data_IF_610154042685
#
_entry.id   IF_610154042685
#
_cell.length_a   1.000
_cell.length_b   1.000
_cell.length_c   1.000
_cell.angle_alpha   90.00
_cell.angle_beta   90.00
_cell.angle_gamma   90.00
#
_symmetry.space_group_name_H-M   'P 1'
#
loop_
_entity.id
_entity.type
_entity.pdbx_description
1 polymer ?
#
# COMPACT_ATOMS: atom_id res chain seq x y z
N UNK A 1 -18.24 -7.28 14.30
CA UNK A 1 -18.22 -6.11 13.49
C UNK A 1 -19.37 -5.81 12.49
N UNK A 2 -20.29 -6.83 11.98
CA UNK A 2 -21.43 -6.83 11.55
C UNK A 2 -22.50 -6.56 12.51
N UNK A 3 -23.10 -6.68 13.51
CA UNK A 3 -23.93 -6.38 14.24
C UNK A 3 -23.66 -5.01 14.57
N UNK A 4 -22.64 -4.24 14.98
CA UNK A 4 -22.48 -2.72 15.43
C UNK A 4 -22.77 -2.10 14.24
N UNK A 5 -21.75 -2.23 12.87
CA UNK A 5 -22.03 -1.71 11.66
C UNK A 5 -23.68 -1.57 11.49
N UNK A 6 -24.16 -2.35 11.35
CA UNK A 6 -26.06 -2.60 11.18
C UNK A 6 -26.07 -1.85 12.26
N UNK A 7 -26.46 -1.84 14.14
CA UNK A 7 -26.69 -0.82 14.78
C UNK A 7 -26.51 0.64 14.06
N UNK A 8 -24.88 0.92 14.07
CA UNK A 8 -24.83 2.23 13.93
C UNK A 8 -25.45 2.53 12.44
N UNK A 9 -25.37 2.33 11.72
CA UNK A 9 -25.98 2.48 10.30
C UNK A 9 -27.84 3.54 10.39
N UNK A 10 -28.55 2.28 11.06
CA UNK A 10 -29.76 2.69 11.76
C UNK A 10 -29.92 3.41 12.43
N UNK A 11 -29.16 3.79 13.39
CA UNK A 11 -28.94 4.70 14.38
C UNK A 11 -28.54 6.44 14.15
N UNK A 12 -27.08 6.25 13.38
CA UNK A 12 -27.01 7.42 13.51
C UNK A 12 -26.62 7.57 11.69
N UNK A 13 -26.27 6.43 10.92
CA UNK A 13 -25.82 6.82 10.23
C UNK A 13 -24.60 6.56 9.87
N UNK A 14 -24.46 5.58 8.85
CA UNK A 14 -22.70 4.90 8.42
C UNK A 14 -22.18 5.11 6.65
N UNK A 15 -21.37 6.02 6.47
CA UNK A 15 -20.48 6.73 5.49
C UNK A 15 -19.49 5.48 4.93
N UNK A 16 -18.86 4.98 5.82
CA UNK A 16 -17.59 4.29 5.52
C UNK A 16 -17.17 3.43 6.73
N UNK A 17 -16.81 2.13 6.19
CA UNK A 17 -16.35 1.36 6.82
C UNK A 17 -14.30 1.29 7.05
N UNK A 18 -13.92 1.37 7.57
CA UNK A 18 -12.43 1.29 7.93
C UNK A 18 -11.55 0.30 8.76
N UNK A 19 -10.90 -1.22 8.00
CA UNK A 19 -10.22 -2.09 8.96
C UNK A 19 -9.16 -1.94 9.05
N UNK A 20 -8.55 -1.85 10.30
CA UNK A 20 -6.85 -1.68 10.48
C UNK A 20 -6.37 -2.43 11.37
N UNK A 21 -6.17 -3.88 10.99
CA UNK A 21 -6.49 -4.59 9.43
C UNK A 21 -6.85 -6.12 9.46
N UNK A 22 -7.01 -6.42 8.49
CA UNK A 22 -8.40 -7.28 8.05
C UNK A 22 -7.41 -8.77 9.06
N UNK A 23 -6.04 -8.97 9.15
CA UNK A 23 -5.15 -9.93 9.60
C UNK A 23 -5.70 -10.07 11.31
N UNK A 24 -5.53 -8.56 11.67
CA UNK A 24 -6.35 -9.30 13.24
C UNK A 24 -7.65 -9.58 13.27
N UNK A 25 -8.80 -9.75 12.45
CA UNK A 25 -9.77 -10.26 12.91
C UNK A 25 -9.67 -11.72 12.81
N UNK A 26 -10.61 -12.04 13.74
CA UNK A 26 -10.51 -13.32 14.43
C UNK A 26 -12.26 -13.74 13.80
N UNK A 27 -11.79 -15.04 13.28
CA UNK A 27 -13.75 -16.09 13.04
C UNK A 27 -13.68 -16.44 14.31
N UNK A 28 -15.52 -16.67 13.73
CA UNK A 28 -15.67 -17.32 14.86
C UNK A 28 -15.47 -19.38 15.21
N UNK A 29 -14.23 -19.53 15.44
CA UNK A 29 -14.45 -20.70 15.57
C UNK A 29 -12.92 -21.77 15.73
N UNK A 30 -12.06 -20.85 14.59
CA UNK A 30 -10.30 -21.33 14.30
C UNK A 30 -9.63 -21.71 15.47
N UNK A 31 -9.49 -23.46 15.54
CA UNK A 31 -7.96 -23.65 15.54
C UNK A 31 -7.02 -22.88 15.06
N UNK A 32 -5.99 -22.65 15.35
CA UNK A 32 -4.95 -21.69 15.20
C UNK A 32 -3.92 -22.38 14.32
N UNK A 33 -4.36 -23.32 13.09
CA UNK A 33 -2.91 -24.17 12.05
C UNK A 33 -3.09 -22.98 11.27
N UNK A 34 -1.98 -23.11 9.98
CA UNK A 34 -2.07 -21.99 8.94
C UNK A 34 -2.62 -22.70 8.07
N UNK A 35 -3.37 -23.58 7.44
CA UNK A 35 -4.35 -23.80 6.69
C UNK A 35 -5.79 -23.58 7.11
N UNK A 36 -5.74 -23.40 8.02
CA UNK A 36 -6.90 -22.59 8.79
C UNK A 36 -7.17 -20.76 8.86
N UNK A 37 -5.95 -20.11 8.50
CA UNK A 37 -5.85 -18.55 8.75
C UNK A 37 -6.19 -18.26 6.79
N UNK A 38 -5.72 -19.17 5.96
CA UNK A 38 -6.31 -18.37 4.57
C UNK A 38 -7.42 -18.96 4.59
N UNK A 39 -8.55 -20.12 5.17
CA UNK A 39 -9.74 -20.41 4.85
C UNK A 39 -10.03 -18.94 5.91
N UNK A 40 -10.16 -18.76 6.65
CA UNK A 40 -10.62 -17.78 7.85
C UNK A 40 -10.31 -16.17 6.88
N UNK A 41 -9.47 -16.24 6.24
CA UNK A 41 -9.13 -14.75 5.71
C UNK A 41 -10.27 -14.55 4.89
N UNK A 42 -10.44 -15.69 3.84
CA UNK A 42 -11.27 -15.56 3.06
C UNK A 42 -12.77 -15.74 3.15
N UNK A 43 -13.12 -16.26 4.84
CA UNK A 43 -14.48 -16.14 5.11
C UNK A 43 -14.84 -14.84 5.66
N UNK A 44 -13.62 -13.58 6.18
CA UNK A 44 -13.72 -12.54 6.57
C UNK A 44 -13.91 -12.14 5.43
N UNK A 45 -13.31 -11.83 3.73
CA UNK A 45 -13.05 -11.01 3.25
C UNK A 45 -14.38 -10.70 1.96
N UNK A 46 -14.92 -12.28 2.57
CA UNK A 46 -16.30 -12.33 1.85
C UNK A 46 -17.37 -11.84 2.46
N UNK A 47 -17.31 -12.03 3.83
CA UNK A 47 -17.81 -11.29 4.97
C UNK A 47 -18.55 -9.86 5.10
N UNK A 48 -16.81 -9.04 4.62
CA UNK A 48 -16.80 -7.94 3.88
C UNK A 48 -17.66 -7.45 3.22
N UNK A 49 -17.70 -8.03 1.96
CA UNK A 49 -17.83 -7.48 1.07
C UNK A 49 -19.27 -7.82 0.90
N UNK A 50 -20.19 -8.79 1.40
CA UNK A 50 -21.55 -9.22 2.06
C UNK A 50 -22.20 -7.61 2.81
N UNK A 51 -21.52 -7.25 3.75
CA UNK A 51 -21.62 -6.29 4.79
C UNK A 51 -21.90 -5.04 3.83
N UNK A 52 -20.81 -4.61 3.16
CA UNK A 52 -20.45 -3.56 2.34
C UNK A 52 -22.09 -2.93 1.44
N UNK A 53 -22.18 -4.42 0.81
CA UNK A 53 -23.66 -4.38 -0.23
C UNK A 53 -24.80 -4.47 0.95
N UNK A 54 -25.13 -4.86 1.94
CA UNK A 54 -26.00 -5.29 2.79
C UNK A 54 -26.21 -3.90 3.27
N UNK A 55 -25.49 -2.68 3.67
CA UNK A 55 -25.14 -1.74 4.44
C UNK A 55 -25.39 -0.78 3.85
N UNK A 56 -25.10 -0.93 2.29
CA UNK A 56 -24.24 0.24 0.86
C UNK A 56 -23.61 1.40 1.38
N UNK A 57 -22.49 0.48 1.57
CA UNK A 57 -21.41 1.49 2.52
C UNK A 57 -20.16 0.88 2.04
N UNK A 58 -19.36 1.56 1.70
CA UNK A 58 -17.73 1.34 1.22
C UNK A 58 -16.79 0.49 2.63
N UNK A 59 -16.45 -0.47 2.17
CA UNK A 59 -15.90 -1.00 2.56
C UNK A 59 -13.84 -0.81 2.31
N UNK A 60 -13.04 -0.08 3.69
CA UNK A 60 -11.77 -0.06 2.97
C UNK A 60 -10.97 -1.18 3.96
N UNK A 61 -10.12 -2.56 4.17
CA UNK A 61 -10.02 -2.99 4.67
C UNK A 61 -7.98 -2.89 4.44
N UNK A 62 -7.53 -2.61 5.52
CA UNK A 62 -6.09 -2.36 4.94
C UNK A 62 -5.32 -4.01 5.06
N UNK A 63 -4.36 -4.64 4.68
CA UNK A 63 -3.86 -5.49 4.41
C UNK A 63 -2.41 -5.84 4.03
N UNK A 64 -2.11 -6.77 4.81
CA UNK A 64 -0.22 -6.99 5.29
C UNK A 64 0.03 -7.71 3.51
N UNK A 65 1.14 -7.30 3.52
CA UNK A 65 1.69 -7.69 2.00
C UNK A 65 2.48 -9.27 2.97
N UNK A 66 2.97 -10.08 1.81
CA UNK A 66 3.82 -11.03 2.05
C UNK A 66 4.98 -10.62 2.12
N UNK A 67 5.92 -10.71 2.81
CA UNK A 67 7.53 -10.27 3.58
C UNK A 67 8.26 -10.98 2.10
N UNK A 68 8.03 -11.75 1.06
CA UNK A 68 8.50 -11.90 0.23
C UNK A 68 8.64 -10.42 -0.91
N UNK A 69 8.13 -9.98 -0.70
CA UNK A 69 7.80 -8.18 -1.97
C UNK A 69 9.60 -7.72 -1.41
N UNK A 70 10.02 -7.92 -0.23
CA UNK A 70 11.23 -6.84 0.56
C UNK A 70 12.62 -7.72 0.02
N UNK A 71 12.05 -9.11 -0.60
CA UNK A 71 13.91 -9.90 -1.37
C UNK A 71 13.69 -9.34 -2.61
N UNK A 72 13.05 -8.71 -3.23
CA UNK A 72 13.07 -8.76 -4.86
C UNK A 72 13.58 -7.60 -5.48
N UNK A 73 14.59 -7.43 -5.98
CA UNK A 73 15.17 -6.02 -6.71
C UNK A 73 14.36 -4.84 -7.08
N UNK A 74 12.74 -5.50 -7.50
CA UNK A 74 11.89 -4.49 -7.95
C UNK A 74 10.77 -4.54 -6.54
N UNK A 75 10.99 -3.96 -5.62
CA UNK A 75 10.12 -3.67 -4.39
C UNK A 75 8.61 -2.99 -4.53
N UNK A 76 8.45 -2.18 -5.82
CA UNK A 76 6.52 -2.35 -6.08
C UNK A 76 5.78 -3.52 -5.61
N UNK A 77 5.18 -3.01 -4.75
CA UNK A 77 3.94 -4.38 -4.51
C UNK A 77 3.20 -4.78 -5.93
N UNK A 78 3.23 -6.23 -5.79
CA UNK A 78 2.03 -6.51 -7.03
C UNK A 78 0.63 -7.35 -6.37
N UNK A 79 -0.09 -8.18 -7.49
CA UNK A 79 -1.47 -9.16 -6.58
C UNK A 79 -0.70 -10.07 -6.14
N UNK A 80 0.33 -11.05 -6.54
CA UNK A 80 0.85 -11.46 -5.81
C UNK A 80 1.36 -12.09 -4.28
N UNK A 81 1.86 -10.80 -4.08
CA UNK A 81 1.85 -10.14 -2.86
C UNK A 81 0.78 -10.58 -1.61
N UNK A 82 0.01 -10.51 -2.19
CA UNK A 82 -1.80 -10.92 -1.62
C UNK A 82 -1.69 -12.11 -1.32
N UNK A 83 -0.99 -13.13 -1.55
CA UNK A 83 -0.81 -14.48 -1.65
C UNK A 83 -1.50 -15.57 -0.70
N UNK A 84 -1.46 -15.06 0.34
CA UNK A 84 -1.86 -15.68 1.71
C UNK A 84 -3.44 -15.48 2.17
N UNK A 85 -3.60 -14.60 0.86
CA UNK A 85 -5.57 -13.72 1.09
C UNK A 85 -5.58 -13.87 -0.46
N UNK A 86 -5.58 -15.01 -1.51
CA UNK A 86 -5.79 -14.98 -2.50
C UNK A 86 -7.37 -14.97 -3.16
N UNK A 87 -8.40 -14.71 -1.69
CA UNK A 87 -9.76 -14.50 -1.99
C UNK A 87 -9.72 -13.25 -1.80
N UNK A 88 -9.02 -12.45 -0.89
CA UNK A 88 -9.16 -10.50 -0.96
C UNK A 88 -9.09 -9.98 -2.46
N UNK A 89 -8.26 -11.11 -2.90
CA UNK A 89 -8.06 -10.36 -4.89
C UNK A 89 -9.58 -10.60 -5.48
N UNK A 90 -10.34 -11.85 -5.36
CA UNK A 90 -11.60 -12.07 -5.78
C UNK A 90 -12.55 -11.30 -5.01
N UNK A 91 -12.48 -10.93 -3.81
CA UNK A 91 -14.04 -10.36 -3.30
C UNK A 91 -13.66 -8.30 -3.81
N UNK A 92 -12.21 -8.23 -3.62
CA UNK A 92 -12.13 -6.83 -3.48
C UNK A 92 -12.50 -6.28 -5.41
N UNK A 93 -13.25 -5.58 -5.17
CA UNK A 93 -13.35 -4.19 -6.45
C UNK A 93 -12.29 -3.32 -6.80
N UNK A 94 -11.65 -3.26 -6.20
CA UNK A 94 -10.51 -2.17 -5.97
C UNK A 94 -9.31 -3.02 -5.07
N UNK A 95 -7.95 -2.94 -5.90
CA UNK A 95 -6.64 -3.39 -4.97
C UNK A 95 -5.64 -2.16 -4.94
N UNK A 96 -5.52 -1.43 -4.08
CA UNK A 96 -4.26 -0.19 -3.97
C UNK A 96 -3.13 -0.72 -3.24
N UNK A 97 -1.89 -0.37 -3.37
CA UNK A 97 -0.77 -0.50 -2.61
C UNK A 97 -0.03 0.74 -2.92
N UNK A 98 0.29 0.65 -1.52
CA UNK A 98 1.37 2.25 -1.17
C UNK A 98 2.75 1.78 -1.17
N UNK A 99 3.50 2.66 -2.14
CA UNK A 99 4.50 2.45 -2.18
C UNK A 99 5.79 3.53 -1.89
N UNK A 100 6.73 3.68 -1.38
CA UNK A 100 7.52 4.91 -1.40
C UNK A 100 8.55 4.10 -1.46
N UNK A 101 9.79 4.42 -2.95
CA UNK A 101 10.66 4.49 -2.98
C UNK A 101 11.69 4.99 -2.36
N UNK A 102 11.88 6.18 -1.95
CA UNK A 102 12.56 6.36 -0.84
C UNK A 102 12.74 5.54 0.56
N UNK A 103 12.13 5.01 0.94
CA UNK A 103 11.55 4.18 1.84
C UNK A 103 12.65 2.77 2.29
N UNK A 104 13.29 2.21 0.75
CA UNK A 104 13.80 1.18 0.69
C UNK A 104 15.42 1.76 0.66
N UNK A 105 15.65 2.49 -0.41
CA UNK A 105 16.46 3.18 -1.22
C UNK A 105 17.72 3.81 -0.50
N UNK A 106 16.85 4.36 0.54
CA UNK A 106 17.65 5.82 1.67
C UNK A 106 19.02 5.06 2.51
N UNK A 107 18.50 3.95 2.90
CA UNK A 107 19.26 2.72 3.31
C UNK A 107 20.34 2.20 2.62
N UNK A 108 20.25 2.28 1.50
CA UNK A 108 21.44 1.06 0.28
C UNK A 108 22.11 1.93 -0.08
N UNK A 109 23.23 2.88 0.85
CA UNK A 109 24.25 3.07 0.20
C UNK A 109 25.57 2.39 -0.20
N UNK A 110 25.52 2.64 -1.51
CA UNK A 110 26.46 2.36 -2.25
C UNK A 110 27.70 2.03 -1.53
N UNK A 111 28.53 0.34 -1.17
CA UNK A 111 30.03 0.05 -0.49
C UNK A 111 30.67 -0.23 -1.58
N UNK A 112 32.00 0.04 -1.40
CA UNK A 112 33.18 -0.28 -2.31
C UNK A 112 33.24 -1.50 -2.19
N UNK A 113 33.01 -2.01 -3.90
CA UNK A 113 33.22 -3.18 -4.05
C UNK A 113 34.88 -3.77 -4.28
N UNK A 114 35.42 -5.05 -4.06
CA UNK A 114 36.70 -4.95 -3.73
C UNK A 114 37.71 -4.90 -5.48
N UNK A 115 37.14 -4.76 -6.50
CA UNK A 115 37.46 -4.52 -7.86
C UNK A 115 37.53 -3.34 -8.41
N UNK A 116 36.38 -2.54 -7.22
CA UNK A 116 36.24 -0.95 -7.74
C UNK A 116 36.79 0.14 -7.69
N UNK A 117 37.30 0.88 -8.68
CA UNK A 117 38.11 1.69 -8.71
C UNK A 117 37.53 3.05 -8.15
N UNK A 118 38.33 3.84 -7.13
CA UNK A 118 37.40 5.24 -6.24
C UNK A 118 36.54 5.70 -7.30
N UNK A 119 36.78 6.09 -8.42
CA UNK A 119 36.07 7.21 -8.95
C UNK A 119 34.28 6.60 -9.67
N UNK A 120 34.63 4.88 -9.91
CA UNK A 120 33.54 4.46 -10.14
C UNK A 120 32.50 4.56 -8.94
N UNK A 121 32.95 3.92 -6.93
CA UNK A 121 32.37 4.28 -6.66
C UNK A 121 31.92 5.63 -6.45
N UNK A 122 32.56 6.56 -6.25
CA UNK A 122 31.69 7.94 -6.49
C UNK A 122 30.99 8.67 -7.04
N UNK A 123 31.04 8.12 -8.41
CA UNK A 123 30.27 8.11 -9.61
C UNK A 123 28.79 7.32 -8.83
N UNK A 124 28.55 5.97 -8.69
CA UNK A 124 27.58 4.99 -8.11
C UNK A 124 26.99 5.83 -6.35
N UNK A 125 27.78 6.74 -5.58
CA UNK A 125 27.10 7.62 -4.74
C UNK A 125 26.57 8.78 -5.33
N UNK A 126 26.96 9.48 -6.03
CA UNK A 126 26.48 10.56 -7.05
C UNK A 126 24.72 10.23 -7.34
N UNK A 127 24.90 8.95 -8.15
CA UNK A 127 23.86 8.71 -8.91
C UNK A 127 22.65 7.66 -7.46
N UNK A 128 23.23 7.48 -6.42
CA UNK A 128 22.29 7.22 -5.47
C UNK A 128 21.63 8.40 -4.87
N UNK A 129 22.89 9.26 -4.25
CA UNK A 129 22.28 10.33 -3.63
C UNK A 129 20.76 11.38 -4.49
N UNK A 130 21.28 11.46 -5.87
CA UNK A 130 20.41 12.12 -6.39
C UNK A 130 19.07 11.47 -6.59
N UNK A 131 19.09 9.64 -6.59
CA UNK A 131 18.06 9.07 -6.40
C UNK A 131 17.14 9.70 -5.23
N UNK A 132 17.73 9.45 -4.23
CA UNK A 132 17.33 9.26 -3.08
C UNK A 132 16.56 10.80 -2.89
N UNK A 133 17.11 12.27 -3.15
CA UNK A 133 16.88 13.04 -3.30
C UNK A 133 15.68 13.56 -4.45
N UNK A 134 15.51 12.99 -5.55
CA UNK A 134 14.48 12.93 -6.51
C UNK A 134 13.13 12.63 -5.58
N UNK A 135 13.47 11.11 -4.39
CA UNK A 135 12.38 10.46 -4.30
C UNK A 135 11.79 10.77 -2.77
N UNK A 136 12.34 11.78 -2.55
CA UNK A 136 11.91 12.02 -0.68
C UNK A 136 10.96 12.21 -0.54
N UNK A 137 9.99 12.98 -1.31
CA UNK A 137 8.55 13.59 -1.06
C UNK A 137 7.79 12.75 -2.07
N UNK A 138 8.03 11.76 -2.51
CA UNK A 138 7.40 11.11 -3.39
C UNK A 138 6.73 9.69 -2.83
N UNK A 139 5.40 9.24 -3.20
CA UNK A 139 4.96 8.18 -2.64
C UNK A 139 3.93 7.78 -3.73
N UNK A 140 3.59 6.48 -4.17
CA UNK A 140 2.95 5.97 -5.31
C UNK A 140 1.77 5.25 -4.59
N UNK A 141 0.87 5.54 -5.17
CA UNK A 141 -0.68 4.74 -4.64
C UNK A 141 -0.73 4.11 -6.56
N UNK A 142 -0.31 2.22 -6.44
CA UNK A 142 -0.34 1.24 -7.59
C UNK A 142 -1.83 0.90 -7.40
N UNK A 143 -2.93 1.03 -8.23
CA UNK A 143 -3.78 0.42 -8.44
C UNK A 143 -3.20 -0.81 -8.98
N UNK A 144 -3.67 -1.73 -8.27
CA UNK A 144 -3.35 -3.49 -9.23
C UNK A 144 -4.59 -3.92 -9.43
N UNK A 145 -5.91 -3.67 -9.28
CA UNK A 145 -7.33 -4.16 -9.75
C UNK A 145 -8.43 -2.67 -9.09
N UNK A 146 -8.47 -2.78 -10.66
CA UNK A 146 -9.81 -1.77 -10.14
C UNK A 146 -10.98 -2.61 -11.19
N UNK A 147 -12.31 -3.05 -10.83
CA UNK A 147 -13.33 -4.02 -11.45
C UNK A 147 -13.87 -3.36 -12.76
N UNK A 148 -14.30 -1.62 -12.79
CA UNK A 148 -14.95 -1.03 -13.53
C UNK A 148 -13.76 0.03 -14.13
N UNK A 149 -12.18 0.07 -14.21
CA UNK A 149 -11.63 1.10 -13.55
C UNK A 149 -10.47 0.44 -14.55
N UNK A 150 -9.65 1.17 -15.32
CA UNK A 150 -7.73 0.83 -15.80
C UNK A 150 -7.29 0.80 -14.68
N UNK A 151 -6.29 0.15 -14.48
CA UNK A 151 -5.45 0.32 -13.31
C UNK A 151 -4.12 0.77 -13.73
N UNK A 152 -3.10 1.23 -12.60
CA UNK A 152 -2.06 2.64 -13.02
C UNK A 152 -1.13 2.67 -12.09
N UNK A 153 -0.68 3.67 -11.98
CA UNK A 153 -0.13 4.19 -10.64
C UNK A 153 -0.12 5.77 -10.66
N UNK A 154 -0.30 6.48 -9.37
CA UNK A 154 -0.99 7.74 -9.11
C UNK A 154 0.51 8.03 -8.06
N UNK A 155 1.42 9.04 -8.31
CA UNK A 155 2.04 9.11 -7.39
C UNK A 155 1.41 10.75 -6.56
N UNK A 156 1.71 10.83 -5.31
CA UNK A 156 1.21 11.61 -4.40
C UNK A 156 2.65 12.50 -3.70
N UNK A 157 2.41 13.75 -3.42
CA UNK A 157 3.29 14.01 -2.35
C UNK A 157 3.71 13.16 -0.96
N UNK A 158 4.40 13.30 -0.69
CA UNK A 158 4.86 12.29 0.67
C UNK A 158 5.40 13.40 1.92
N UNK A 159 4.92 14.02 3.35
CA UNK A 159 5.36 14.58 3.84
C UNK A 159 5.72 13.64 4.71
N UNK A 160 7.24 13.25 5.13
CA UNK A 160 7.83 12.63 6.18
C UNK A 160 7.25 12.54 7.80
N UNK A 161 7.55 14.21 8.02
CA UNK A 161 7.55 14.28 8.96
C UNK A 161 6.02 14.63 9.78
N UNK A 162 5.02 14.52 9.15
CA UNK A 162 3.67 14.73 9.54
C UNK A 162 3.08 13.14 9.05
N UNK A 163 3.45 12.26 8.39
CA UNK A 163 3.22 10.36 7.67
C UNK A 163 2.34 11.30 6.81
N UNK A 164 2.41 12.18 6.19
CA UNK A 164 0.80 12.34 5.44
C UNK A 164 1.81 12.67 4.11
N UNK A 165 0.25 12.11 2.67
CA UNK A 165 -0.16 11.53 1.94
C UNK A 165 -0.78 13.42 1.24
N UNK A 166 -0.13 13.99 0.35
CA UNK A 166 -1.26 15.46 -0.18
C UNK A 166 -0.63 15.07 -1.49
N UNK A 167 -1.57 16.17 -2.55
CA UNK A 167 -1.52 16.27 -3.97
C UNK A 167 0.06 16.43 -4.61
N UNK A 168 0.57 16.02 -5.47
CA UNK A 168 1.45 17.15 -6.07
C UNK A 168 1.22 17.79 -6.82
N UNK A 169 1.85 19.01 -6.40
CA UNK A 169 1.83 20.17 -7.11
C UNK A 169 2.21 19.66 -8.86
N UNK A 170 1.53 21.01 -9.28
CA UNK A 170 1.49 20.89 -10.83
C UNK A 170 2.12 21.86 -11.40
N UNK A 171 3.25 21.51 -11.87
CA UNK A 171 4.33 22.33 -12.60
C UNK A 171 3.65 23.90 -12.89
N UNK A 172 2.95 24.14 -13.50
CA UNK A 172 1.92 25.24 -13.82
C UNK A 172 1.58 26.16 -13.13
N UNK A 173 1.43 25.61 -11.58
CA UNK A 173 1.75 26.16 -10.13
C UNK A 173 2.76 26.27 -9.47
N UNK A 174 3.45 26.20 -9.62
CA UNK A 174 4.95 26.66 -9.40
C UNK A 174 5.39 28.18 -9.52
N UNK A 175 5.70 28.63 -8.70
CA UNK A 175 6.11 30.10 -8.94
C UNK A 175 7.52 29.67 -9.68
N UNK A 176 7.77 30.97 -10.92
CA UNK A 176 8.63 30.78 -11.63
C UNK A 176 10.07 31.01 -10.49
N UNK A 177 10.78 30.18 -11.20
CA UNK A 177 11.95 30.44 -10.48
C UNK A 177 12.48 32.20 -10.23
N UNK A 178 12.30 32.71 -9.60
CA UNK A 178 13.48 34.22 -9.81
C UNK A 178 14.53 33.71 -9.57
N UNK A 179 15.26 34.04 -10.71
CA UNK A 179 16.45 33.58 -11.10
C UNK A 179 17.61 34.28 -10.27
N UNK A 180 18.61 33.43 -9.65
CA UNK A 180 19.78 34.47 -8.77
C UNK A 180 20.82 34.87 -9.92
#
# INVERSE_FOLDING_TARGET
IRTRARRLKRNKGLGLIVIDYIQLIMGTGSKKTEGNRVQELSEISRGLKILAKELNVPVIALSQLNRGVEQRDDKRPVMSDLRESGSIEQDADIVMFVYRENYYIQNEEPQQKASETPEHLQKRIEEWEARVRATANIGEVIIGKQRHGPTGTVQLFWNGDFAQFGNLAKEEYLPERIGD
#
